data_IF_329395286370
#
_entry.id   IF_329395286370
#
_cell.length_a   1.000
_cell.length_b   1.000
_cell.length_c   1.000
_cell.angle_alpha   90.00
_cell.angle_beta   90.00
_cell.angle_gamma   90.00
#
_symmetry.space_group_name_H-M   'P 1'
#
loop_
_entity.id
_entity.type
_entity.pdbx_description
1 polymer ?
#
# COMPACT_ATOMS: atom_id res chain seq x y z
N UNK A 1 30.09 -44.36 -11.28
CA UNK A 1 29.39 -44.00 -11.43
C UNK A 1 29.68 -42.42 -11.32
N UNK A 2 29.67 -41.54 -12.39
CA UNK A 2 29.86 -39.89 -12.55
C UNK A 2 29.39 -39.35 -11.37
N UNK A 3 30.39 -39.15 -10.81
CA UNK A 3 30.19 -37.71 -9.46
C UNK A 3 29.95 -36.36 -9.83
N UNK A 4 28.33 -36.30 -9.97
CA UNK A 4 27.84 -35.23 -10.47
C UNK A 4 27.93 -33.92 -9.46
N UNK A 5 28.85 -32.84 -9.51
CA UNK A 5 29.39 -31.93 -8.84
C UNK A 5 27.61 -31.57 -8.88
N UNK A 6 26.74 -31.56 -7.77
CA UNK A 6 25.77 -30.75 -7.53
C UNK A 6 26.61 -29.85 -6.73
N UNK A 7 26.90 -28.40 -7.26
CA UNK A 7 27.30 -27.19 -6.80
C UNK A 7 25.91 -26.35 -7.01
N UNK A 8 25.66 -25.27 -5.81
CA UNK A 8 24.42 -24.45 -6.29
C UNK A 8 25.02 -22.97 -6.99
N UNK A 9 24.78 -22.80 -7.72
CA UNK A 9 24.69 -21.89 -8.56
C UNK A 9 23.85 -20.83 -8.61
N UNK A 10 24.47 -19.74 -8.03
CA UNK A 10 23.51 -18.87 -7.80
C UNK A 10 23.47 -17.63 -9.14
N UNK A 11 22.46 -17.25 -9.53
CA UNK A 11 22.31 -16.30 -10.37
C UNK A 11 22.80 -14.87 -10.29
N UNK A 12 23.75 -14.04 -10.29
CA UNK A 12 24.40 -12.93 -10.14
C UNK A 12 23.05 -11.49 -10.52
N UNK A 13 22.37 -12.08 -11.39
CA UNK A 13 21.51 -11.17 -11.97
C UNK A 13 20.03 -11.09 -10.95
N UNK A 14 19.91 -12.24 -10.54
CA UNK A 14 18.75 -11.90 -9.19
C UNK A 14 19.52 -11.85 -7.76
N UNK A 15 20.21 -12.82 -7.28
CA UNK A 15 20.95 -12.08 -6.14
C UNK A 15 22.25 -11.66 -6.02
N UNK A 16 22.31 -10.33 -7.20
CA UNK A 16 23.68 -9.84 -7.02
C UNK A 16 23.21 -8.65 -6.19
N UNK A 17 24.18 -8.25 -5.49
CA UNK A 17 24.32 -7.08 -4.72
C UNK A 17 23.91 -5.61 -4.93
N UNK A 18 24.38 -5.01 -5.96
CA UNK A 18 23.56 -4.06 -6.64
C UNK A 18 22.12 -4.23 -7.06
N UNK A 19 21.81 -5.46 -7.73
CA UNK A 19 19.83 -5.75 -7.66
C UNK A 19 19.25 -5.50 -6.77
N UNK A 20 19.74 -6.01 -5.51
CA UNK A 20 19.16 -6.08 -3.94
C UNK A 20 19.37 -4.47 -3.56
N UNK A 21 20.12 -4.01 -3.83
CA UNK A 21 20.58 -2.77 -3.11
C UNK A 21 19.37 -1.67 -3.82
N UNK A 22 19.65 -2.14 -5.01
CA UNK A 22 18.54 -1.08 -6.06
C UNK A 22 17.22 -1.16 -5.65
N UNK A 23 16.93 -2.14 -5.54
CA UNK A 23 15.14 -2.47 -5.03
C UNK A 23 15.53 -2.00 -3.78
N UNK A 24 15.98 -2.37 -2.51
CA UNK A 24 15.78 -1.36 -1.04
C UNK A 24 15.83 -0.03 -1.52
N UNK A 25 16.36 0.28 -2.06
CA UNK A 25 16.08 2.25 -2.36
C UNK A 25 15.09 2.00 -2.48
N UNK A 26 14.87 1.47 -3.97
CA UNK A 26 13.35 1.67 -5.03
C UNK A 26 12.31 1.86 -3.77
N UNK A 27 12.59 0.80 -3.08
CA UNK A 27 11.13 0.36 -2.12
C UNK A 27 10.87 1.75 -1.30
N UNK A 28 12.68 2.14 -0.69
CA UNK A 28 12.58 2.96 0.36
C UNK A 28 11.63 4.52 -0.29
N UNK A 29 12.33 5.07 -1.40
CA UNK A 29 11.79 6.16 -1.95
C UNK A 29 10.62 6.38 -2.40
N UNK A 30 9.74 4.81 -2.31
CA UNK A 30 8.62 4.40 -2.74
C UNK A 30 7.80 4.87 -1.66
N UNK A 31 8.31 4.39 -0.62
CA UNK A 31 7.61 5.32 1.26
C UNK A 31 7.83 6.10 1.27
N UNK A 32 8.83 7.10 0.80
CA UNK A 32 9.23 8.66 1.20
C UNK A 32 8.30 9.18 0.28
N UNK A 33 8.23 8.80 -0.67
CA UNK A 33 6.91 9.66 -1.47
C UNK A 33 5.91 9.49 -1.29
N UNK A 34 5.13 8.29 -0.82
CA UNK A 34 4.25 7.70 -0.24
C UNK A 34 3.50 9.10 0.74
N UNK A 35 4.94 9.47 1.90
CA UNK A 35 4.55 10.21 3.01
C UNK A 35 4.30 12.16 2.18
N UNK A 36 4.66 11.77 1.22
CA UNK A 36 4.97 13.35 0.48
C UNK A 36 3.87 13.86 -0.26
N UNK A 37 2.67 13.36 -0.23
CA UNK A 37 1.72 13.33 -0.79
C UNK A 37 1.21 13.41 -2.74
N UNK A 38 -0.21 12.67 -2.90
CA UNK A 38 0.06 12.68 -4.56
C UNK A 38 0.70 11.78 -5.57
N UNK A 39 1.87 11.66 -4.71
CA UNK A 39 2.81 10.89 -5.70
C UNK A 39 2.97 9.66 -5.83
N UNK A 40 2.18 9.51 -5.34
CA UNK A 40 2.44 7.94 -4.65
C UNK A 40 1.47 7.05 -5.57
N UNK A 41 0.75 7.47 -6.53
CA UNK A 41 -0.13 6.65 -7.49
C UNK A 41 0.94 6.33 -8.66
N UNK A 42 2.01 7.24 -8.56
CA UNK A 42 2.81 7.11 -10.60
C UNK A 42 3.98 6.37 -9.96
N UNK A 43 4.69 6.69 -8.66
CA UNK A 43 5.69 5.71 -8.14
C UNK A 43 5.14 4.45 -7.77
N UNK A 44 4.04 4.01 -6.93
CA UNK A 44 3.28 2.57 -6.52
C UNK A 44 3.60 1.64 -8.48
N UNK A 45 3.23 2.53 -9.48
CA UNK A 45 3.14 1.88 -10.92
C UNK A 45 4.38 1.20 -11.67
N UNK A 46 5.45 2.27 -11.56
CA UNK A 46 6.87 1.81 -11.54
C UNK A 46 7.22 0.74 -10.74
N UNK A 47 7.30 1.00 -9.20
CA UNK A 47 7.14 -0.31 -8.62
C UNK A 47 6.54 -1.53 -8.68
N UNK A 48 4.95 -1.49 -9.28
CA UNK A 48 4.63 -2.63 -9.86
C UNK A 48 5.33 -3.15 -10.93
N UNK A 49 5.83 -2.54 -12.17
CA UNK A 49 6.03 -3.04 -13.10
C UNK A 49 7.95 -3.51 -12.75
N UNK A 50 8.34 -3.28 -12.05
CA UNK A 50 9.74 -3.33 -11.42
C UNK A 50 9.43 -4.74 -11.08
N UNK A 51 9.06 -5.16 -9.95
CA UNK A 51 8.05 -5.95 -9.60
C UNK A 51 7.75 -7.60 -10.28
N UNK A 52 7.07 -6.90 -10.99
CA UNK A 52 6.20 -8.03 -12.52
C UNK A 52 7.02 -8.57 -12.92
N UNK A 53 8.37 -7.82 -13.37
CA UNK A 53 9.05 -8.14 -14.51
C UNK A 53 10.69 -9.16 -13.84
N UNK A 54 10.89 -8.80 -12.37
CA UNK A 54 11.11 -9.51 -11.86
C UNK A 54 10.74 -10.61 -11.84
N UNK A 55 9.31 -10.79 -11.36
CA UNK A 55 8.54 -12.15 -11.66
C UNK A 55 8.75 -13.03 -12.74
N UNK A 56 8.42 -12.25 -13.72
CA UNK A 56 8.55 -13.11 -15.28
C UNK A 56 9.97 -13.66 -15.73
N UNK A 57 11.12 -12.41 -15.24
CA UNK A 57 12.56 -12.92 -15.84
C UNK A 57 12.80 -14.62 -14.51
N UNK A 58 12.23 -14.14 -13.59
CA UNK A 58 13.02 -15.11 -12.59
C UNK A 58 11.98 -16.81 -13.02
N UNK A 59 10.75 -16.70 -13.44
CA UNK A 59 9.67 -17.49 -14.44
C UNK A 59 10.38 -17.98 -15.72
N UNK A 60 11.00 -17.41 -16.50
CA UNK A 60 11.54 -17.51 -17.71
C UNK A 60 13.00 -18.24 -17.11
N UNK A 61 14.04 -17.67 -16.05
CA UNK A 61 15.31 -18.59 -15.50
C UNK A 61 15.10 -19.61 -15.08
N UNK A 62 13.63 -19.96 -14.57
CA UNK A 62 13.31 -21.09 -13.83
C UNK A 62 12.78 -22.21 -14.84
N UNK A 63 12.19 -21.51 -15.94
CA UNK A 63 12.36 -22.98 -16.97
C UNK A 63 13.74 -22.81 -17.71
N UNK A 64 14.47 -23.03 -18.02
CA UNK A 64 16.07 -21.92 -18.86
C UNK A 64 17.09 -23.03 -18.01
N UNK A 65 16.78 -23.72 -16.49
CA UNK A 65 17.14 -24.32 -15.43
C UNK A 65 18.47 -23.15 -14.52
N UNK A 66 18.49 -22.42 -14.65
CA UNK A 66 19.49 -21.40 -14.53
C UNK A 66 18.89 -20.86 -12.56
N UNK A 67 17.94 -21.13 -11.90
CA UNK A 67 17.50 -20.44 -10.89
C UNK A 67 17.72 -21.65 -10.18
N UNK A 68 18.27 -21.11 -8.62
CA UNK A 68 18.51 -22.02 -7.69
C UNK A 68 17.20 -21.81 -6.71
N UNK A 69 17.13 -22.82 -5.45
CA UNK A 69 16.30 -22.46 -4.61
C UNK A 69 16.27 -21.56 -3.98
N UNK A 70 17.65 -20.68 -3.82
CA UNK A 70 17.87 -19.58 -2.97
C UNK A 70 17.58 -17.71 -3.76
N UNK A 71 17.68 -18.28 -4.70
CA UNK A 71 17.12 -17.15 -6.12
C UNK A 71 15.79 -17.28 -5.69
N UNK A 72 15.21 -18.26 -5.55
CA UNK A 72 13.97 -18.29 -5.47
C UNK A 72 13.21 -17.99 -4.61
N UNK A 73 13.82 -18.01 -2.92
CA UNK A 73 13.11 -17.83 -1.95
C UNK A 73 13.86 -16.35 -1.91
N UNK A 74 14.96 -15.60 -2.01
CA UNK A 74 14.89 -14.27 -2.58
C UNK A 74 13.91 -12.96 -3.26
N UNK A 75 13.56 -14.28 -4.47
CA UNK A 75 12.37 -13.42 -4.99
C UNK A 75 10.89 -13.71 -4.35
N UNK A 76 11.17 -14.53 -3.81
CA UNK A 76 9.93 -14.14 -3.02
C UNK A 76 9.74 -13.33 -1.60
N UNK A 77 11.00 -12.95 -1.37
CA UNK A 77 10.77 -12.34 0.07
C UNK A 77 10.65 -10.86 -0.60
N UNK A 78 11.58 -10.46 -1.64
CA UNK A 78 11.45 -9.24 -2.27
C UNK A 78 10.23 -8.81 -3.16
N UNK A 79 9.55 -9.46 -3.42
CA UNK A 79 8.20 -9.41 -4.17
C UNK A 79 7.64 -9.26 -3.14
N UNK A 80 7.35 -9.71 -1.44
CA UNK A 80 6.74 -9.68 -0.48
C UNK A 80 6.64 -8.27 0.14
N UNK A 81 7.93 -7.76 0.09
CA UNK A 81 8.58 -6.22 0.21
C UNK A 81 7.45 -5.20 -0.60
N UNK A 82 7.11 -5.90 -1.86
CA UNK A 82 6.50 -5.02 -2.39
C UNK A 82 4.80 -4.98 -2.24
N UNK A 83 4.52 -6.42 -2.05
CA UNK A 83 3.00 -6.72 -1.42
C UNK A 83 2.62 -6.04 -0.57
N UNK A 84 3.61 -5.90 0.36
CA UNK A 84 3.32 -4.79 1.86
C UNK A 84 3.14 -3.10 1.75
N UNK A 85 3.98 -2.93 0.69
CA UNK A 85 3.96 -1.55 0.72
C UNK A 85 2.69 -1.29 -0.16
N UNK A 86 2.44 -2.16 -1.42
CA UNK A 86 0.94 -2.01 -1.98
C UNK A 86 -0.29 -1.38 -1.29
N UNK A 87 -0.42 -2.71 0.23
CA UNK A 87 -1.40 -2.98 1.12
C UNK A 87 -1.53 -1.96 1.86
N UNK A 88 -0.49 -1.12 2.34
CA UNK A 88 -0.83 -0.39 3.34
C UNK A 88 -0.94 0.63 2.19
N UNK A 89 -0.02 1.14 1.34
CA UNK A 89 -0.45 2.28 1.10
C UNK A 89 -1.52 2.60 -0.24
N UNK A 90 -2.35 1.73 -0.43
CA UNK A 90 -4.15 1.65 -1.06
C UNK A 90 -4.76 1.82 0.67
N UNK A 91 -4.61 1.83 1.10
CA UNK A 91 -5.01 2.53 2.85
C UNK A 91 -5.60 3.95 2.50
N UNK A 92 -4.65 4.54 2.16
CA UNK A 92 -4.23 6.24 2.00
C UNK A 92 -4.79 7.43 1.25
N UNK A 93 -5.22 6.50 -0.10
CA UNK A 93 -5.97 7.06 -1.11
C UNK A 93 -7.27 7.58 -1.19
N UNK A 94 -8.22 6.30 -0.03
CA UNK A 94 -9.66 6.53 -0.40
C UNK A 94 -9.96 7.76 0.96
N UNK A 95 -9.46 7.95 1.51
CA UNK A 95 -10.41 9.19 2.91
C UNK A 95 -10.23 10.64 2.05
N UNK A 96 -9.15 11.02 0.97
CA UNK A 96 -8.66 12.57 1.11
C UNK A 96 -10.01 12.63 0.01
N UNK A 97 -10.60 12.31 -0.89
CA UNK A 97 -11.79 12.03 -1.91
C UNK A 97 -12.80 12.86 -1.58
N UNK A 98 -13.46 12.41 -0.30
CA UNK A 98 -14.88 12.26 0.57
C UNK A 98 -15.10 13.75 0.76
N UNK A 99 -13.92 15.14 0.57
CA UNK A 99 -14.53 16.20 1.23
C UNK A 99 -14.33 17.25 0.14
N UNK A 100 -14.34 16.97 -1.29
CA UNK A 100 -15.04 18.51 -1.77
C UNK A 100 -16.29 17.79 -2.79
N UNK A 101 -17.34 18.02 -2.54
CA UNK A 101 -18.61 18.32 -2.51
C UNK A 101 -18.90 18.67 -4.44
N UNK A 102 -18.12 18.73 -5.10
CA UNK A 102 -18.36 18.24 -6.78
C UNK A 102 -18.26 17.09 -6.93
N UNK A 103 -19.14 16.12 -7.08
CA UNK A 103 -18.86 14.97 -7.80
C UNK A 103 -19.03 15.25 -9.42
N UNK A 104 -17.92 15.67 -10.13
CA UNK A 104 -17.37 15.50 -10.56
C UNK A 104 -16.62 13.80 -10.81
N UNK A 105 -17.51 13.05 -11.69
CA UNK A 105 -17.08 11.64 -11.74
C UNK A 105 -15.33 11.83 -12.23
N UNK A 106 -15.48 11.53 -11.17
CA UNK A 106 -13.62 11.57 -10.92
C UNK A 106 -13.33 10.12 -11.88
N UNK A 107 -12.48 9.88 -13.13
CA UNK A 107 -13.26 8.88 -13.91
C UNK A 107 -12.01 7.66 -13.21
N UNK A 108 -12.91 6.53 -12.73
CA UNK A 108 -12.52 5.47 -12.24
C UNK A 108 -11.00 4.71 -12.49
N UNK A 109 -10.37 4.81 -11.46
CA UNK A 109 -8.75 4.87 -11.51
C UNK A 109 -8.07 4.30 -12.55
N UNK A 110 -7.21 4.50 -13.28
CA UNK A 110 -6.56 4.23 -14.50
C UNK A 110 -6.75 3.07 -14.64
N UNK A 111 -7.25 2.03 -15.51
CA UNK A 111 -7.74 0.77 -15.96
C UNK A 111 -5.71 -0.09 -16.29
N UNK A 112 -5.08 0.81 -16.49
CA UNK A 112 -3.69 0.23 -16.93
C UNK A 112 -3.01 0.33 -15.18
N UNK A 113 -3.41 1.29 -14.40
CA UNK A 113 -2.84 0.57 -13.14
C UNK A 113 -3.53 -0.54 -12.06
N UNK A 114 -4.93 -0.85 -12.71
CA UNK A 114 -5.70 -1.65 -11.97
C UNK A 114 -5.59 -3.39 -12.69
N UNK A 115 -5.48 -3.33 -13.57
CA UNK A 115 -4.40 -4.14 -14.55
C UNK A 115 -2.96 -4.48 -14.07
N UNK A 116 -2.09 -3.63 -14.19
CA UNK A 116 -0.93 -3.82 -13.95
C UNK A 116 -0.84 -4.17 -12.07
N UNK A 117 -1.23 -3.81 -11.45
CA UNK A 117 -1.44 -4.19 -9.81
C UNK A 117 -2.38 -6.08 -10.07
N UNK A 118 -3.51 -6.42 -10.97
CA UNK A 118 -3.34 -7.40 -11.29
C UNK A 118 -2.74 -8.79 -11.24
N UNK A 119 -2.33 -8.55 -12.48
CA UNK A 119 -1.01 -9.04 -13.53
C UNK A 119 -0.18 -9.31 -12.52
N UNK A 120 0.56 -8.14 -11.10
CA UNK A 120 1.47 -8.90 -9.97
C UNK A 120 0.97 -9.70 -9.06
N UNK A 121 -0.32 -9.24 -8.64
CA UNK A 121 -0.66 -10.38 -7.81
C UNK A 121 -0.79 -11.59 -7.83
N UNK A 122 -1.28 -11.64 -9.49
CA UNK A 122 -1.25 -13.14 -9.86
C UNK A 122 0.42 -14.11 -10.11
N UNK A 123 0.76 -13.04 -10.65
CA UNK A 123 2.46 -13.75 -10.63
C UNK A 123 3.01 -14.06 -9.19
N UNK A 124 2.83 -12.68 -8.64
CA UNK A 124 3.41 -13.37 -6.90
C UNK A 124 2.64 -14.67 -6.75
N UNK A 125 1.65 -14.51 -6.52
CA UNK A 125 0.98 -15.85 -6.03
C UNK A 125 1.12 -17.01 -6.52
N UNK A 126 1.49 -17.13 -8.00
CA UNK A 126 1.80 -18.13 -8.63
C UNK A 126 3.09 -18.16 -8.35
N UNK A 127 4.39 -17.81 -8.25
CA UNK A 127 5.39 -17.69 -8.17
C UNK A 127 5.51 -17.98 -6.56
N UNK A 128 4.70 -17.99 -5.41
CA UNK A 128 5.18 -18.34 -3.81
C UNK A 128 4.80 -19.30 -4.07
N UNK A 129 3.21 -20.01 -4.43
CA UNK A 129 2.68 -21.53 -4.54
C UNK A 129 3.89 -22.64 -5.24
N UNK A 130 4.91 -22.19 -6.01
CA UNK A 130 5.29 -22.94 -7.21
C UNK A 130 6.83 -22.95 -6.45
N UNK A 131 6.98 -21.98 -5.54
CA UNK A 131 8.28 -21.89 -4.80
C UNK A 131 7.93 -22.72 -3.79
N UNK A 132 6.65 -22.90 -3.32
CA UNK A 132 6.55 -23.55 -1.49
C UNK A 132 5.82 -24.74 -1.48
N UNK A 133 5.37 -25.35 -3.06
CA UNK A 133 4.62 -26.32 -3.17
C UNK A 133 5.80 -27.89 -3.17
N UNK A 134 6.91 -27.41 -3.90
CA UNK A 134 7.91 -28.45 -3.58
C UNK A 134 9.75 -27.90 -3.65
N UNK A 135 10.03 -27.31 -2.52
CA UNK A 135 11.56 -26.00 -2.29
C UNK A 135 12.39 -27.53 -2.46
N UNK A 136 12.36 -28.88 -2.31
CA UNK A 136 13.33 -30.22 -2.45
C UNK A 136 13.82 -29.63 -3.79
N UNK A 137 12.62 -30.14 -5.04
CA UNK A 137 12.94 -30.22 -6.40
C UNK A 137 13.32 -28.85 -7.25
N UNK A 138 12.99 -27.76 -6.46
CA UNK A 138 12.81 -26.60 -7.07
C UNK A 138 14.18 -26.44 -7.93
N UNK A 139 13.73 -25.90 -8.97
CA UNK A 139 14.76 -25.13 -10.04
C UNK A 139 15.49 -26.83 -10.73
N UNK A 140 15.73 -27.86 -9.86
CA UNK A 140 16.08 -29.00 -10.37
C UNK A 140 15.51 -29.89 -11.31
N UNK A 141 16.11 -30.10 -12.36
CA UNK A 141 15.54 -30.95 -13.72
C UNK A 141 16.49 -32.24 -13.91
N UNK A 142 16.10 -33.15 -15.08
CA UNK A 142 17.35 -34.00 -15.16
C UNK A 142 18.08 -34.44 -14.17
N UNK A 143 19.01 -35.38 -14.74
CA UNK A 143 19.87 -35.86 -13.21
C UNK A 143 20.17 -35.41 -12.03
N UNK A 144 20.06 -34.13 -12.42
CA UNK A 144 20.27 -32.98 -10.89
C UNK A 144 19.08 -32.91 -10.01
N UNK A 145 18.03 -33.73 -10.23
CA UNK A 145 16.84 -33.97 -9.47
C UNK A 145 17.28 -34.91 -8.14
N UNK A 146 18.35 -35.72 -8.49
CA UNK A 146 18.65 -36.69 -7.50
C UNK A 146 19.42 -35.98 -6.25
N UNK A 147 19.94 -35.17 -6.63
CA UNK A 147 20.77 -33.63 -6.11
C UNK A 147 20.13 -33.52 -4.56
N UNK A 148 20.85 -33.22 -3.47
CA UNK A 148 20.23 -32.92 -2.06
C UNK A 148 20.90 -31.21 -1.67
N UNK A 149 21.44 -30.79 -2.85
CA UNK A 149 21.42 -29.37 -2.71
C UNK A 149 20.73 -28.80 -2.18
N UNK A 150 19.32 -28.64 -2.31
CA UNK A 150 18.10 -27.72 -1.47
C UNK A 150 17.67 -27.86 -0.24
N UNK A 151 18.26 -29.36 0.46
CA UNK A 151 17.91 -29.71 1.51
C UNK A 151 18.52 -29.01 2.45
N UNK A 152 19.78 -28.13 1.90
CA UNK A 152 21.37 -28.04 2.80
C UNK A 152 20.96 -26.28 2.50
N UNK A 153 20.23 -25.97 2.20
CA UNK A 153 19.20 -24.30 1.88
C UNK A 153 19.10 -24.11 3.15
N UNK A 154 19.81 -23.11 3.82
CA UNK A 154 18.83 -22.56 4.81
C UNK A 154 18.30 -21.14 4.65
N UNK A 155 16.79 -20.96 5.54
CA UNK A 155 16.43 -19.66 5.70
C UNK A 155 16.61 -18.93 6.75
N UNK A 156 17.08 -18.08 6.76
CA UNK A 156 17.91 -17.15 7.89
C UNK A 156 16.32 -16.21 8.47
N UNK A 157 15.30 -16.24 9.14
CA UNK A 157 14.23 -15.61 9.67
C UNK A 157 14.54 -15.60 11.02
N UNK A 158 14.11 -15.67 12.36
CA UNK A 158 14.14 -15.37 13.55
C UNK A 158 15.35 -16.86 14.13
N UNK A 159 15.07 -17.77 13.73
CA UNK A 159 15.81 -19.44 13.76
C UNK A 159 15.73 -19.73 12.55
N UNK A 160 17.22 -20.45 12.58
CA UNK A 160 17.31 -21.17 11.17
C UNK A 160 16.35 -22.20 10.15
N UNK A 161 15.58 -22.02 9.56
CA UNK A 161 14.70 -22.94 9.07
C UNK A 161 15.25 -23.13 8.04
N UNK A 162 14.88 -24.65 7.76
CA UNK A 162 15.07 -25.54 6.21
C UNK A 162 13.86 -25.62 5.76
N UNK A 163 13.32 -24.83 4.60
CA UNK A 163 12.30 -24.76 3.21
C UNK A 163 11.63 -26.07 3.16
N UNK A 164 12.87 -27.36 3.24
CA UNK A 164 11.84 -28.52 2.96
C UNK A 164 11.47 -29.37 4.06
N UNK A 165 11.38 -28.60 5.33
CA UNK A 165 10.46 -29.14 6.23
C UNK A 165 8.96 -28.97 6.10
N UNK A 166 8.54 -29.66 5.80
CA UNK A 166 6.63 -30.04 5.79
C UNK A 166 6.30 -29.12 6.96
N UNK A 167 6.47 -28.42 7.90
CA UNK A 167 6.10 -27.32 8.75
C UNK A 167 6.03 -25.95 8.25
N UNK A 168 7.07 -25.98 7.70
CA UNK A 168 7.67 -24.68 7.45
C UNK A 168 6.84 -24.57 6.15
N UNK A 169 6.57 -25.33 4.94
CA UNK A 169 5.95 -25.39 4.21
C UNK A 169 4.73 -25.09 3.87
N UNK A 170 4.13 -25.74 5.13
CA UNK A 170 2.67 -25.70 5.33
C UNK A 170 2.16 -24.17 6.05
N UNK A 171 2.84 -24.01 7.04
CA UNK A 171 3.56 -22.23 7.28
C UNK A 171 3.31 -21.33 5.91
N UNK A 172 3.89 -21.48 5.32
CA UNK A 172 4.48 -20.78 4.14
C UNK A 172 3.55 -20.29 3.04
N UNK A 173 2.76 -21.82 2.48
CA UNK A 173 2.30 -21.93 1.57
C UNK A 173 0.38 -21.30 2.20
N UNK A 174 0.24 -21.30 3.69
CA UNK A 174 -0.98 -20.46 4.29
C UNK A 174 -0.36 -19.07 4.31
N UNK A 175 0.81 -18.84 4.66
CA UNK A 175 0.26 -17.37 4.59
C UNK A 175 0.67 -16.35 3.42
N UNK A 176 1.18 -17.32 2.39
CA UNK A 176 1.06 -16.94 0.88
C UNK A 176 -0.45 -16.87 0.12
N UNK A 177 -1.31 -18.26 0.82
CA UNK A 177 -2.58 -18.11 0.31
C UNK A 177 -3.42 -16.82 1.12
N UNK A 178 -3.25 -16.76 2.44
CA UNK A 178 -3.71 -15.80 3.20
C UNK A 178 -3.22 -14.30 2.61
N UNK A 179 -2.35 -14.16 2.29
CA UNK A 179 -1.56 -13.03 1.53
C UNK A 179 -1.95 -12.49 0.14
N UNK A 180 -2.59 -13.48 -0.58
CA UNK A 180 -3.13 -13.70 -1.90
C UNK A 180 -4.28 -13.41 -1.64
N UNK A 181 -5.40 -14.21 -1.06
CA UNK A 181 -6.98 -13.71 -0.82
C UNK A 181 -7.15 -11.81 -0.61
N UNK A 182 -6.10 -12.02 0.39
CA UNK A 182 -6.31 -10.12 0.76
C UNK A 182 -5.97 -9.55 -0.57
N UNK A 183 -4.88 -9.42 -1.22
CA UNK A 183 -4.76 -8.97 -2.16
C UNK A 183 -5.55 -8.74 -3.35
N UNK A 184 -5.84 -9.67 -3.46
CA UNK A 184 -7.26 -9.78 -4.57
C UNK A 184 -8.71 -9.09 -3.90
N UNK A 185 -8.64 -9.36 -2.63
CA UNK A 185 -9.80 -8.54 -1.80
C UNK A 185 -9.59 -6.86 -2.33
N UNK A 186 -8.26 -6.35 -2.34
CA UNK A 186 -7.74 -5.13 -1.97
C UNK A 186 -8.20 -4.52 -3.41
N UNK A 187 -7.97 -5.68 -4.74
CA UNK A 187 -8.24 -5.09 -6.09
C UNK A 187 -9.92 -4.94 -5.98
N UNK A 188 -10.83 -5.69 -5.65
CA UNK A 188 -12.33 -5.89 -5.47
C UNK A 188 -13.01 -4.82 -4.79
N UNK A 189 -12.40 -4.47 -3.65
CA UNK A 189 -12.90 -3.17 -2.65
C UNK A 189 -12.00 -2.21 -2.09
N UNK A 190 -12.36 -1.28 -2.45
CA UNK A 190 -11.47 -0.37 -1.39
C UNK A 190 -11.12 -0.38 -0.13
N UNK A 191 -10.28 -0.41 0.49
CA UNK A 191 -9.94 -1.20 1.43
C UNK A 191 -10.90 -0.17 2.70
N UNK A 192 -11.27 0.96 2.48
CA UNK A 192 -12.31 2.30 2.80
C UNK A 192 -13.67 1.12 2.84
N UNK A 193 -14.20 0.67 1.64
CA UNK A 193 -15.35 0.07 1.43
C UNK A 193 -15.63 -1.55 2.93
N UNK A 194 -13.93 -1.89 2.69
CA UNK A 194 -13.97 -3.05 3.62
C UNK A 194 -14.08 -2.62 5.20
N UNK A 195 -13.03 -1.74 5.56
CA UNK A 195 -13.66 -1.10 6.80
C UNK A 195 -14.31 -0.59 7.14
N UNK A 196 -15.26 0.12 6.30
CA UNK A 196 -16.45 0.45 6.63
C UNK A 196 -17.46 -0.72 6.94
N UNK A 197 -17.39 -1.37 6.23
CA UNK A 197 -18.04 -2.80 6.12
C UNK A 197 -17.81 -3.71 7.89
N UNK A 198 -16.55 -4.08 8.18
CA UNK A 198 -15.92 -4.02 8.96
C UNK A 198 -16.56 -3.17 10.60
N UNK A 199 -16.57 -1.67 10.57
CA UNK A 199 -16.57 -1.31 11.83
C UNK A 199 -18.51 -1.05 11.89
N UNK A 200 -19.09 -1.09 10.24
CA UNK A 200 -19.86 -1.26 10.65
C UNK A 200 -21.16 -2.81 11.02
N UNK A 201 -20.26 -4.12 11.04
CA UNK A 201 -20.09 -5.04 11.82
C UNK A 201 -19.95 -5.01 13.47
N UNK A 202 -19.03 -4.61 13.53
CA UNK A 202 -18.82 -4.48 14.85
C UNK A 202 -19.87 -3.27 15.59
N UNK A 203 -20.11 -2.75 14.67
CA UNK A 203 -21.25 -1.84 15.55
C UNK A 203 -22.64 -2.00 15.86
N UNK A 204 -22.38 -3.40 14.92
CA UNK A 204 -24.01 -3.81 14.88
C UNK A 204 -23.96 -4.96 16.28
N UNK A 205 -22.98 -5.50 15.78
CA UNK A 205 -22.66 -6.64 17.47
C UNK A 205 -22.61 -5.44 18.60
N UNK A 206 -21.99 -4.62 18.77
CA UNK A 206 -22.48 -3.82 19.96
C UNK A 206 -23.87 -3.14 20.40
N UNK A 207 -24.38 -3.21 19.34
CA UNK A 207 -25.72 -2.48 19.48
C UNK A 207 -27.04 -4.12 20.13
N UNK A 208 -26.74 -5.11 19.62
CA UNK A 208 -27.49 -6.29 20.15
C UNK A 208 -26.78 -6.30 21.47
N UNK A 209 -25.61 -6.53 22.05
CA UNK A 209 -25.36 -6.66 23.08
C UNK A 209 -26.17 -5.70 24.62
N UNK A 210 -26.35 -4.39 24.01
CA UNK A 210 -26.84 -3.77 24.83
C UNK A 210 -28.40 -3.18 24.78
N UNK A 211 -29.05 -4.22 24.21
CA UNK A 211 -30.24 -3.75 24.05
C UNK A 211 -31.04 -4.91 25.48
N UNK A 212 -30.65 -5.40 26.33
CA UNK A 212 -31.57 -6.42 27.06
C UNK A 212 -32.12 -6.23 28.20
N UNK A 213 -31.87 -4.64 29.06
CA UNK A 213 -32.18 -4.50 30.30
C UNK A 213 -33.04 -2.79 29.99
N UNK A 214 -33.99 -2.69 29.54
CA UNK A 214 -34.84 -1.77 29.34
C UNK A 214 -36.46 -1.73 29.11
N UNK A 215 -36.88 -2.98 29.53
CA UNK A 215 -38.09 -3.17 29.86
C UNK A 215 -39.03 -3.13 31.27
N UNK A 216 -39.11 -2.45 32.08
CA UNK A 216 -39.93 -2.14 32.86
C UNK A 216 -40.39 -0.80 33.18
N UNK A 217 -41.61 -0.34 33.18
CA UNK A 217 -41.67 1.11 33.47
C UNK A 217 -43.08 1.48 32.28
N UNK A 218 -43.88 1.16 32.91
CA UNK A 218 -45.21 1.59 32.11
C UNK A 218 -46.24 2.91 32.49
N UNK A 219 -46.79 3.49 31.97
CA UNK A 219 -47.35 4.63 32.49
C UNK A 219 -47.69 5.90 32.57
N UNK A 220 -47.95 6.40 31.87
CA UNK A 220 -49.10 7.87 32.12
C UNK A 220 -48.21 9.09 31.47
N UNK A 221 -48.30 9.77 30.57
CA UNK A 221 -49.27 11.11 31.08
C UNK A 221 -49.77 11.26 29.26
N UNK A 222 -50.99 11.92 29.29
CA UNK A 222 -51.99 12.43 28.00
C UNK A 222 -51.41 14.16 28.19
N UNK A 223 -50.76 14.63 27.37
CA UNK A 223 -50.53 15.93 27.43
C UNK A 223 -50.16 16.71 26.05
N UNK A 224 -51.50 17.35 25.63
CA UNK A 224 -51.54 18.07 24.23
C UNK A 224 -50.90 19.69 24.18
N UNK A 225 -49.75 19.82 23.58
CA UNK A 225 -48.97 21.20 23.55
C UNK A 225 -48.09 21.25 22.56
N UNK A 226 -48.46 21.63 21.33
CA UNK A 226 -47.66 23.02 20.73
C UNK A 226 -46.09 22.64 20.39
N UNK A 227 -46.46 22.28 19.19
CA UNK A 227 -45.85 22.93 17.85
C UNK A 227 -44.07 24.02 17.32
N UNK A 228 -43.56 24.32 18.79
CA UNK A 228 -42.51 24.97 18.90
C UNK A 228 -41.35 24.62 18.67
N UNK A 229 -40.92 23.27 18.98
CA UNK A 229 -39.64 22.07 19.02
C UNK A 229 -38.97 21.40 18.20
N UNK A 230 -39.46 22.47 17.11
CA UNK A 230 -38.67 21.85 15.83
C UNK A 230 -37.21 22.66 15.52
N UNK A 231 -36.87 23.56 15.66
CA UNK A 231 -35.84 24.02 15.48
C UNK A 231 -34.79 23.73 16.31
N UNK A 232 -34.14 23.73 17.72
CA UNK A 232 -33.63 23.00 18.30
C UNK A 232 -33.00 21.99 17.62
N UNK A 233 -33.66 20.95 18.10
CA UNK A 233 -33.44 19.10 17.38
C UNK A 233 -32.29 19.55 16.29
N UNK A 234 -32.65 20.03 15.01
CA UNK A 234 -31.85 20.19 14.35
C UNK A 234 -30.46 20.66 14.22
N UNK A 235 -30.27 21.38 15.22
CA UNK A 235 -28.81 22.35 15.76
C UNK A 235 -28.39 21.02 16.16
N UNK A 236 -28.78 20.66 17.46
CA UNK A 236 -27.97 19.38 17.82
C UNK A 236 -27.61 18.21 17.26
N UNK A 237 -28.66 17.89 16.17
CA UNK A 237 -28.45 16.75 15.22
C UNK A 237 -26.57 17.22 13.89
N UNK A 238 -26.68 18.49 14.13
CA UNK A 238 -25.66 19.00 12.93
C UNK A 238 -24.61 18.96 14.01
N UNK A 239 -24.63 19.70 15.52
CA UNK A 239 -23.45 19.49 16.04
C UNK A 239 -22.86 17.84 16.42
N UNK A 240 -23.89 17.11 16.58
CA UNK A 240 -22.85 15.57 16.80
C UNK A 240 -22.90 14.79 16.05
N UNK A 241 -22.76 15.60 14.52
CA UNK A 241 -22.72 14.83 13.01
C UNK A 241 -21.13 15.40 13.28
N UNK A 242 -20.88 16.73 13.27
CA UNK A 242 -19.09 17.53 13.42
C UNK A 242 -18.52 16.64 14.42
N UNK A 243 -18.89 16.40 15.60
CA UNK A 243 -18.03 15.57 16.46
C UNK A 243 -17.73 14.62 15.67
N UNK A 244 -18.63 13.53 15.28
CA UNK A 244 -18.05 12.18 14.90
C UNK A 244 -17.27 12.60 13.75
N UNK A 245 -17.29 13.17 12.63
CA UNK A 245 -16.38 13.62 11.68
C UNK A 245 -15.04 13.62 12.15
N UNK A 246 -14.90 14.52 13.14
CA UNK A 246 -13.39 14.92 13.60
C UNK A 246 -12.76 13.94 14.22
N UNK A 247 -13.59 13.08 15.23
CA UNK A 247 -13.03 11.64 15.45
C UNK A 247 -12.63 10.92 14.70
N UNK A 248 -13.60 10.33 13.25
CA UNK A 248 -13.03 9.27 12.71
C UNK A 248 -12.10 9.82 12.00
N UNK A 249 -11.60 11.06 12.00
CA UNK A 249 -10.26 11.29 11.07
C UNK A 249 -9.31 10.93 11.78
N UNK A 250 -9.42 11.62 13.00
CA UNK A 250 -8.43 12.02 14.42
C UNK A 250 -7.65 10.40 14.13
N UNK A 251 -8.46 9.19 15.12
CA UNK A 251 -8.88 7.78 14.71
C UNK A 251 -7.85 6.71 13.59
N UNK A 252 -8.23 7.45 12.08
CA UNK A 252 -7.98 6.51 10.82
C UNK A 252 -6.73 7.41 10.83
N UNK A 253 -5.80 8.43 11.22
CA UNK A 253 -4.87 8.61 10.73
C UNK A 253 -3.69 8.09 11.69
N UNK A 254 -4.28 7.89 13.29
CA UNK A 254 -3.68 6.90 14.06
C UNK A 254 -3.39 5.30 13.30
N UNK A 255 -4.03 4.45 13.04
CA UNK A 255 -4.16 3.37 12.10
C UNK A 255 -3.40 3.26 11.07
N UNK A 256 -3.47 4.12 10.28
CA UNK A 256 -2.43 4.40 9.22
C UNK A 256 -1.17 4.70 9.78
N UNK A 257 -0.80 5.62 10.67
CA UNK A 257 0.72 5.67 11.01
C UNK A 257 0.82 4.52 11.81
N UNK A 258 0.15 3.59 12.26
CA UNK A 258 0.79 2.75 12.93
C UNK A 258 0.89 1.52 12.01
N UNK A 259 0.22 1.42 10.96
CA UNK A 259 0.20 0.12 9.60
C UNK A 259 1.51 0.71 9.00
N UNK A 260 1.58 1.99 8.57
CA UNK A 260 2.60 2.32 7.77
C UNK A 260 4.14 2.11 8.47
N UNK A 261 4.16 1.89 10.13
CA UNK A 261 5.12 2.01 10.98
C UNK A 261 5.30 0.14 11.25
N UNK A 262 4.33 -0.27 10.92
CA UNK A 262 4.79 -2.28 10.48
C UNK A 262 5.12 -2.52 9.52
N UNK A 263 4.50 -2.08 8.68
CA UNK A 263 4.94 -2.03 7.37
C UNK A 263 7.27 -1.84 7.34
N UNK A 264 7.32 -1.12 7.66
CA UNK A 264 8.82 -0.48 8.10
C UNK A 264 9.40 -1.53 8.78
N UNK A 265 8.80 -1.59 9.75
CA UNK A 265 9.34 -3.09 10.97
C UNK A 265 9.57 -4.02 9.82
N UNK A 266 8.78 -4.24 8.98
CA UNK A 266 8.37 -5.76 8.42
C UNK A 266 9.07 -5.42 7.28
N UNK A 267 9.67 -4.36 6.69
CA UNK A 267 10.90 -4.24 5.47
C UNK A 267 11.89 -4.06 5.94
N UNK A 268 12.56 -3.90 7.38
CA UNK A 268 13.49 -3.91 7.64
C UNK A 268 13.96 -5.18 8.25
N UNK A 269 13.45 -6.24 8.55
CA UNK A 269 13.10 -7.75 9.06
C UNK A 269 13.51 -8.37 7.64
N UNK A 270 12.61 -8.16 6.68
CA UNK A 270 12.60 -8.79 5.33
C UNK A 270 14.13 -8.54 4.57
N UNK A 271 14.65 -7.23 4.75
CA UNK A 271 16.01 -7.00 4.23
C UNK A 271 17.02 -7.91 4.76
N UNK A 272 16.56 -7.74 6.16
CA UNK A 272 17.55 -8.78 7.51
C UNK A 272 17.48 -9.85 6.88
N UNK A 273 16.47 -10.89 6.76
CA UNK A 273 16.27 -11.75 6.60
C UNK A 273 17.10 -12.47 5.32
N UNK A 274 16.68 -11.50 3.84
CA UNK A 274 17.57 -11.86 3.05
C UNK A 274 18.93 -11.85 2.78
N UNK A 275 19.59 -10.81 3.32
CA UNK A 275 21.24 -10.55 3.76
C UNK A 275 21.71 -12.04 4.28
N UNK A 276 20.55 -12.25 5.69
CA UNK A 276 21.61 -13.30 6.66
C UNK A 276 21.48 -14.65 5.57
N UNK A 277 20.42 -15.03 4.91
CA UNK A 277 20.03 -15.84 3.77
C UNK A 277 21.24 -16.24 3.16
N UNK A 278 21.38 -15.03 2.83
CA UNK A 278 22.21 -15.39 1.62
C UNK A 278 23.75 -15.51 2.12
N UNK A 279 23.85 -14.51 2.92
CA UNK A 279 25.39 -15.08 3.81
C UNK A 279 25.63 -16.35 4.51
N UNK A 280 24.48 -16.98 4.67
CA UNK A 280 24.66 -18.35 4.82
C UNK A 280 24.99 -19.12 4.26
N UNK A 281 24.45 -19.13 2.41
CA UNK A 281 24.35 -20.24 1.86
C UNK A 281 24.88 -19.83 0.59
N UNK A 282 25.91 -18.67 0.58
CA UNK A 282 26.78 -17.86 -0.67
C UNK A 282 28.16 -18.45 -0.15
N UNK A 283 28.19 -19.85 -0.35
CA UNK A 283 29.36 -20.35 -0.40
C UNK A 283 30.91 -19.77 -0.75
N UNK A 284 31.07 -19.24 -2.08
CA UNK A 284 31.58 -19.10 -2.76
C UNK A 284 31.88 -17.84 -2.98
N UNK A 285 31.05 -16.94 -2.50
CA UNK A 285 31.07 -15.65 -2.58
C UNK A 285 30.61 -14.81 -3.45
N UNK A 286 29.94 -15.57 -4.91
CA UNK A 286 29.89 -14.87 -5.88
C UNK A 286 29.16 -13.75 -6.09
N UNK A 287 28.42 -13.82 -5.12
CA UNK A 287 27.13 -12.29 -5.44
C UNK A 287 27.72 -10.64 -4.77
N UNK A 288 28.74 -10.90 -4.22
CA UNK A 288 29.58 -9.27 -4.06
C UNK A 288 30.20 -9.21 -5.02
N UNK A 289 30.24 -9.37 -6.25
CA UNK A 289 30.79 -9.11 -7.73
C UNK A 289 29.90 -8.36 -8.19
N UNK A 290 30.26 -7.05 -9.23
CA UNK A 290 29.25 -6.33 -9.73
C UNK A 290 29.40 -6.80 -10.96
N UNK A 291 27.93 -6.92 -11.27
CA UNK A 291 27.85 -7.82 -12.83
C UNK A 291 27.33 -6.73 -13.88
N UNK A 292 27.32 -6.66 -15.10
CA UNK A 292 26.60 -5.49 -15.94
C UNK A 292 24.98 -5.43 -15.43
N UNK A 293 24.39 -6.30 -15.71
CA UNK A 293 23.55 -6.02 -15.37
C UNK A 293 22.87 -5.52 -13.96
N UNK A 294 23.45 -5.71 -12.72
CA UNK A 294 23.30 -4.74 -11.51
C UNK A 294 23.88 -3.71 -11.71
N UNK A 295 24.52 -3.03 -12.77
CA UNK A 295 24.93 -1.83 -12.92
C UNK A 295 23.76 -1.02 -13.83
N UNK A 296 22.86 -1.77 -14.74
CA UNK A 296 21.52 -1.45 -15.11
C UNK A 296 20.81 -0.88 -14.23
N UNK A 297 20.62 -2.30 -13.09
CA UNK A 297 19.42 -2.08 -12.35
C UNK A 297 19.60 -0.94 -11.33
N UNK A 298 21.17 -0.40 -10.98
CA UNK A 298 20.83 1.28 -10.39
C UNK A 298 20.46 2.34 -11.27
N UNK A 299 20.62 2.44 -12.80
CA UNK A 299 20.45 3.58 -13.71
C UNK A 299 18.83 3.23 -13.50
N UNK A 300 18.32 2.15 -13.73
CA UNK A 300 16.96 2.13 -13.40
C UNK A 300 15.96 2.84 -12.45
N UNK A 301 16.78 3.42 -11.31
CA UNK A 301 16.32 4.11 -10.11
C UNK A 301 16.93 5.84 -10.38
N UNK A 302 17.28 6.20 -11.61
CA UNK A 302 17.22 6.96 -12.04
C UNK A 302 15.83 7.99 -12.01
N UNK A 303 15.19 7.54 -12.78
CA UNK A 303 14.06 7.83 -12.84
C UNK A 303 13.17 8.11 -11.84
N UNK A 304 12.86 7.31 -10.70
CA UNK A 304 11.99 7.38 -9.30
C UNK A 304 12.47 8.41 -8.59
N UNK A 305 14.33 8.30 -8.65
CA UNK A 305 14.99 9.64 -7.63
C UNK A 305 14.41 10.85 -8.11
N UNK A 306 14.65 11.20 -9.48
CA UNK A 306 14.32 12.36 -10.70
C UNK A 306 13.01 12.90 -10.24
N UNK A 307 11.79 11.94 -9.96
CA UNK A 307 10.62 11.85 -9.65
C UNK A 307 9.73 12.62 -8.02
N UNK A 308 11.64 12.14 -7.21
CA UNK A 308 11.31 12.83 -5.91
C UNK A 308 11.56 14.02 -5.80
N UNK A 309 13.15 14.24 -6.70
CA UNK A 309 13.62 15.41 -6.42
C UNK A 309 12.73 16.88 -7.10
N UNK A 310 12.14 16.11 -8.09
CA UNK A 310 11.14 17.25 -9.12
C UNK A 310 10.01 17.52 -8.02
N UNK A 311 9.18 16.70 -7.31
CA UNK A 311 8.36 16.60 -6.12
C UNK A 311 8.50 17.42 -4.70
N UNK A 312 9.89 17.56 -4.91
CA UNK A 312 10.79 18.42 -3.09
C UNK A 312 11.09 19.55 -3.87
N UNK A 313 11.15 19.86 -5.20
CA UNK A 313 11.48 21.78 -5.31
C UNK A 313 9.76 21.78 -5.51
N UNK A 314 8.89 20.96 -6.04
CA UNK A 314 7.82 21.91 -6.49
C UNK A 314 7.06 21.95 -4.89
N UNK A 315 7.46 20.75 -4.06
CA UNK A 315 7.11 21.10 -2.72
C UNK A 315 7.55 22.42 -1.89
N UNK A 316 8.72 22.89 -2.24
CA UNK A 316 9.80 24.14 -1.27
C UNK A 316 9.05 25.21 -2.23
N UNK A 317 8.91 25.81 -4.07
CA UNK A 317 8.54 26.57 -4.05
C UNK A 317 7.17 27.05 -3.96
N UNK A 318 6.07 25.79 -3.59
CA UNK A 318 4.85 26.13 -3.17
C UNK A 318 4.56 26.81 -1.83
N UNK A 319 5.62 26.46 -0.95
CA UNK A 319 5.84 26.65 0.48
C UNK A 319 6.20 28.16 0.22
N UNK A 320 7.23 28.52 -0.37
CA UNK A 320 7.76 29.76 -0.41
C UNK A 320 6.59 30.85 -1.37
N UNK A 321 5.84 30.76 -2.47
CA UNK A 321 4.62 31.22 -3.13
C UNK A 321 3.20 31.51 -1.47
N UNK A 322 3.50 30.67 -0.78
CA UNK A 322 2.30 30.63 0.35
C UNK A 322 2.63 31.47 1.33
N UNK A 323 4.10 31.68 1.86
CA UNK A 323 4.55 32.47 2.69
C UNK A 323 4.94 33.99 1.81
N UNK A 324 5.12 34.32 0.91
CA UNK A 324 5.04 35.03 0.63
C UNK A 324 3.60 35.86 0.24
N UNK A 325 2.80 35.29 0.04
CA UNK A 325 0.87 35.79 -0.15
C UNK A 325 0.79 36.15 1.22
N UNK A 326 0.91 35.14 2.29
CA UNK A 326 0.67 35.59 3.61
C UNK A 326 1.39 36.74 4.30
N UNK A 327 2.94 37.21 3.68
CA UNK A 327 3.84 38.53 4.10
C UNK A 327 2.98 39.57 2.95
N UNK A 328 1.96 39.21 1.82
CA UNK A 328 1.97 40.44 1.02
C UNK A 328 -0.22 40.68 1.71
N UNK A 329 -0.35 39.90 2.58
CA UNK A 329 -1.68 40.01 3.01
C UNK A 329 -1.54 40.49 4.25
N UNK A 330 -0.72 40.68 5.05
CA UNK A 330 -0.13 41.40 6.07
C UNK A 330 0.43 42.31 6.06
N UNK A 331 0.93 43.13 4.69
CA UNK A 331 1.47 44.09 4.17
C UNK A 331 0.46 45.44 3.83
N UNK A 332 -0.74 44.69 3.33
CA UNK A 332 -1.86 45.29 2.93
C UNK A 332 -2.23 45.98 4.13
N UNK A 333 -2.28 45.62 5.41
CA UNK A 333 -3.28 46.19 6.37
C UNK A 333 -4.48 45.65 6.38
N UNK A 334 -4.84 44.71 5.32
CA UNK A 334 -6.61 43.52 5.70
C UNK A 334 -6.21 42.67 6.26
N UNK A 335 -6.61 43.84 7.67
CA UNK A 335 -7.04 42.82 9.03
C UNK A 335 -8.85 42.66 8.54
N UNK A 336 -8.78 42.11 7.47
CA UNK A 336 -10.27 41.69 7.20
C UNK A 336 -10.85 40.70 8.30
N UNK A 337 -11.24 41.03 9.28
CA UNK A 337 -11.80 39.42 10.41
C UNK A 337 -12.31 38.51 9.57
N UNK A 338 -12.36 37.20 10.29
CA UNK A 338 -12.87 35.79 9.53
C UNK A 338 -13.96 36.28 9.57
N UNK A 339 -15.36 36.84 8.17
CA UNK A 339 -16.63 36.72 8.03
C UNK A 339 -17.76 36.66 9.52
N UNK A 340 -17.89 37.91 9.09
CA UNK A 340 -18.99 38.31 9.45
C UNK A 340 -19.70 38.08 8.06
N UNK A 341 -21.24 37.22 8.42
CA UNK A 341 -22.07 37.11 7.02
C UNK A 341 -22.30 38.79 6.57
N UNK A 342 -21.65 39.51 5.33
CA UNK A 342 -22.08 40.79 5.20
C UNK A 342 -23.42 40.63 4.70
N UNK A 343 -24.32 40.95 5.28
CA UNK A 343 -25.97 41.00 5.31
C UNK A 343 -25.75 42.13 3.81
N UNK A 344 -26.20 42.23 2.86
CA UNK A 344 -27.23 42.83 2.35
C UNK A 344 -26.12 43.76 0.97
N UNK A 345 -25.68 43.32 0.28
CA UNK A 345 -25.31 43.93 -1.23
C UNK A 345 -26.41 43.69 -1.53
N UNK A 346 -27.01 45.39 -2.20
CA UNK A 346 -28.39 46.16 -2.14
C UNK A 346 -28.26 45.06 -3.95
N UNK A 347 -29.09 44.49 -4.67
CA UNK A 347 -30.04 43.94 -5.15
C UNK A 347 -30.11 45.08 -6.93
N UNK A 348 -29.08 44.78 -7.85
CA UNK A 348 -29.37 45.85 -8.81
C UNK A 348 -30.65 45.77 -8.81
N UNK A 349 -31.59 46.32 -9.79
CA UNK A 349 -32.86 46.72 -10.30
C UNK A 349 -33.25 45.37 -11.38
N UNK A 350 -33.98 45.25 -11.17
CA UNK A 350 -34.21 43.94 -12.09
C UNK A 350 -34.98 44.64 -13.56
N UNK A 351 -34.14 44.61 -14.27
CA UNK A 351 -34.45 45.29 -15.77
C UNK A 351 -35.66 44.91 -16.32
N UNK A 352 -36.79 45.47 -16.85
CA UNK A 352 -37.74 45.62 -16.84
C UNK A 352 -37.94 45.16 -18.68
N UNK A 353 -38.42 44.52 -18.88
CA UNK A 353 -38.40 43.48 -20.24
C UNK A 353 -39.65 44.39 -20.30
N UNK A 354 -39.60 45.63 -21.13
CA UNK A 354 -40.62 46.24 -22.33
C UNK A 354 -40.58 45.19 -23.55
N UNK A 355 -42.05 44.07 -23.22
CA UNK A 355 -42.19 43.54 -24.49
C UNK A 355 -43.64 44.75 -25.07
N UNK A 356 -42.51 45.43 -25.60
CA UNK A 356 -43.31 46.12 -27.45
C UNK A 356 -43.36 45.14 -28.08
N UNK A 357 -44.86 44.91 -28.30
CA UNK A 357 -46.11 45.04 -29.73
C UNK A 357 -45.02 45.59 -30.80
N UNK A 358 -45.01 44.84 -31.90
CA UNK A 358 -45.71 45.26 -33.04
C UNK A 358 -45.63 43.60 -34.03
#
# INVERSE_FOLDING_TARGET
>A
MENYDCKLELNPDITGVGVRVALYIQILLSWLTSYAGNTFARNSRTAYMTATALLIASFIELTTQKLSLLDGLVVSLITTMMITYAGVSCSVGSLESTNKGNRGLEPIGSPTRWFMQLCFIVFWGAWGFHTWRDPAHFGLKGDAVNCETNYNVTLQLFTEVRPTDPRVRAAALSLISIGFVLAILSLLFTLGDCLVAMLWLFNQCGKRCGKRNGKNGDNGEIGSGRDSEKDGENQEIKARRMTIHIYVHTLLQGIHAFLQAIAIATHVFLIYAIEQTIKKNDVDGTTRDWSYGQTIALILLLPPFMDLCSTYIESREKKEEEEEEELQANANGDTTFPHLPLALTPQPPLAQNDTGLQ
#
